data_IF_005734187802
#
_entry.id   IF_005734187802
#
_cell.length_a   1.000
_cell.length_b   1.000
_cell.length_c   1.000
_cell.angle_alpha   90.00
_cell.angle_beta   90.00
_cell.angle_gamma   90.00
#
_symmetry.space_group_name_H-M   'P 1'
#
loop_
_entity.id
_entity.type
_entity.pdbx_description
1 polymer ?
#
# COMPACT_ATOMS: atom_id res chain seq x y z
N UNK A 1 -5.16 34.84 -8.78
CA UNK A 1 -5.11 34.64 -7.72
C UNK A 1 -4.98 33.00 -7.01
N UNK A 2 -4.29 32.38 -7.86
CA UNK A 2 -4.65 30.98 -7.87
C UNK A 2 -3.23 29.84 -7.17
N UNK A 3 -1.78 30.47 -7.29
CA UNK A 3 -0.67 29.78 -6.91
C UNK A 3 -0.82 29.59 -5.47
N UNK A 4 -1.06 30.42 -4.82
CA UNK A 4 -1.06 30.55 -2.75
C UNK A 4 -1.89 29.04 -2.21
N UNK A 5 -2.91 29.39 -2.83
CA UNK A 5 -3.88 28.17 -2.78
C UNK A 5 -2.97 26.81 -2.55
N UNK A 6 -2.57 26.29 -4.23
CA UNK A 6 -2.06 25.38 -4.85
C UNK A 6 -0.54 24.92 -3.79
N UNK A 7 0.05 26.44 -3.25
CA UNK A 7 0.76 25.67 -2.57
C UNK A 7 0.43 25.51 -1.28
N UNK A 8 -0.46 25.76 -0.51
CA UNK A 8 -0.80 25.53 0.58
C UNK A 8 -1.63 24.11 0.53
N UNK A 9 -2.13 23.63 -0.53
CA UNK A 9 -2.66 22.26 -0.36
C UNK A 9 -1.39 21.29 -0.72
N UNK A 10 -0.82 21.50 -1.70
CA UNK A 10 0.79 20.75 -1.50
C UNK A 10 1.55 20.63 -0.06
N UNK A 11 1.48 20.90 0.51
CA UNK A 11 2.43 20.40 2.07
C UNK A 11 3.46 20.65 1.71
N UNK A 12 4.44 19.80 2.18
CA UNK A 12 5.86 19.29 1.59
C UNK A 12 6.11 18.72 0.55
N UNK A 13 5.11 18.86 -0.68
CA UNK A 13 5.04 18.31 -1.72
C UNK A 13 6.23 18.87 -2.77
N UNK A 14 7.22 18.51 -3.30
CA UNK A 14 7.99 19.07 -4.75
C UNK A 14 7.36 19.00 -6.04
N UNK A 15 6.43 20.12 -6.10
CA UNK A 15 5.81 20.60 -7.42
C UNK A 15 6.97 21.02 -8.39
N UNK A 16 6.24 20.41 -9.85
CA UNK A 16 6.85 20.64 -11.42
C UNK A 16 6.39 22.56 -11.57
N UNK A 17 8.00 23.11 -11.61
CA UNK A 17 7.47 24.89 -11.50
C UNK A 17 8.27 24.75 -12.83
N UNK A 18 7.70 25.39 -14.04
CA UNK A 18 8.35 25.90 -15.04
C UNK A 18 7.37 27.36 -15.36
N UNK A 19 8.33 28.08 -15.83
CA UNK A 19 7.52 29.08 -17.12
C UNK A 19 6.02 29.31 -17.42
N UNK A 20 5.39 27.77 -17.89
CA UNK A 20 4.55 27.11 -18.60
C UNK A 20 3.47 26.72 -17.48
N UNK A 21 4.33 26.30 -16.61
CA UNK A 21 3.54 24.96 -15.73
C UNK A 21 4.17 24.81 -14.07
N UNK A 22 2.65 24.59 -12.94
CA UNK A 22 3.13 24.66 -11.60
C UNK A 22 2.08 23.31 -11.69
N UNK A 23 2.56 22.03 -11.50
CA UNK A 23 2.11 20.76 -11.09
C UNK A 23 2.38 20.26 -9.76
N UNK A 24 1.74 19.35 -9.35
CA UNK A 24 1.79 18.46 -8.01
C UNK A 24 2.35 17.27 -9.05
N UNK A 25 3.65 17.22 -9.93
CA UNK A 25 4.33 16.09 -10.22
C UNK A 25 5.50 16.16 -9.95
N UNK A 26 6.60 14.87 -9.94
CA UNK A 26 7.92 14.91 -9.58
C UNK A 26 8.33 13.67 -10.51
N UNK A 27 9.71 13.82 -10.69
CA UNK A 27 10.66 13.03 -11.23
C UNK A 27 11.26 12.99 -10.21
N UNK A 28 10.59 11.27 -10.35
CA UNK A 28 11.78 10.42 -8.91
C UNK A 28 13.01 9.68 -9.40
N UNK A 29 12.94 9.37 -10.87
CA UNK A 29 14.21 9.33 -11.79
C UNK A 29 13.43 9.88 -13.21
N UNK A 30 14.98 9.74 -13.96
CA UNK A 30 14.50 10.34 -15.36
C UNK A 30 13.35 9.30 -16.19
N UNK A 31 13.39 8.09 -15.73
CA UNK A 31 11.79 7.54 -15.99
C UNK A 31 10.92 7.16 -15.13
N UNK A 32 11.01 7.43 -14.33
CA UNK A 32 9.31 7.57 -13.10
C UNK A 32 9.38 8.27 -12.57
N UNK A 33 7.67 8.78 -13.01
CA UNK A 33 7.08 9.83 -12.67
C UNK A 33 6.17 9.61 -11.01
N UNK A 34 6.10 10.60 -9.90
CA UNK A 34 5.14 10.65 -9.30
C UNK A 34 4.30 11.68 -9.33
N UNK A 35 3.12 11.57 -9.53
CA UNK A 35 2.02 12.80 -9.57
C UNK A 35 0.66 12.67 -8.45
N UNK A 36 -0.01 13.84 -8.11
CA UNK A 36 -1.00 14.09 -7.70
C UNK A 36 -2.01 13.76 -8.86
N UNK A 37 -3.30 13.36 -8.74
CA UNK A 37 -4.53 13.41 -9.07
C UNK A 37 -4.59 14.35 -9.88
N UNK A 38 -4.97 13.65 -11.45
CA UNK A 38 -5.05 14.81 -12.32
C UNK A 38 -6.85 14.95 -12.44
N UNK A 39 -7.56 16.10 -12.83
CA UNK A 39 -9.37 16.72 -12.46
C UNK A 39 -9.08 17.56 -13.53
N UNK A 40 -10.61 17.41 -13.99
CA UNK A 40 -11.14 18.50 -14.41
C UNK A 40 -11.94 19.58 -14.05
N UNK A 41 -12.94 19.17 -12.72
CA UNK A 41 -13.52 20.04 -12.36
C UNK A 41 -13.02 21.18 -11.35
N UNK A 42 -13.78 21.62 -10.42
CA UNK A 42 -13.84 23.06 -9.66
C UNK A 42 -11.94 22.68 -8.73
N UNK A 43 -12.05 21.43 -8.72
CA UNK A 43 -11.00 20.68 -8.21
C UNK A 43 -9.60 21.06 -8.47
N UNK A 44 -9.45 21.78 -9.87
CA UNK A 44 -8.03 22.09 -10.22
C UNK A 44 -8.05 23.18 -9.68
N UNK A 45 -8.51 23.89 -9.17
CA UNK A 45 -8.45 24.63 -8.68
C UNK A 45 -6.63 24.69 -7.17
N UNK A 46 -7.10 23.62 -6.59
CA UNK A 46 -6.20 22.88 -5.77
C UNK A 46 -5.34 21.58 -6.37
N UNK A 47 -5.78 20.77 -7.13
CA UNK A 47 -5.44 19.80 -7.79
C UNK A 47 -4.92 19.92 -9.27
N UNK A 48 -3.97 19.02 -10.02
CA UNK A 48 -3.71 19.32 -11.34
C UNK A 48 -4.44 19.31 -12.17
N UNK A 49 -4.46 20.41 -13.34
CA UNK A 49 -5.62 20.05 -14.32
C UNK A 49 -4.76 18.81 -15.36
N UNK A 50 -5.74 18.23 -15.64
CA UNK A 50 -5.73 17.38 -16.28
C UNK A 50 -4.65 17.59 -17.93
N UNK A 51 -5.34 18.64 -18.55
CA UNK A 51 -4.87 19.47 -19.93
C UNK A 51 -3.45 19.55 -19.52
N UNK A 52 -3.08 20.64 -18.34
CA UNK A 52 -1.83 21.04 -18.27
C UNK A 52 -0.94 19.30 -18.16
N UNK A 53 -1.37 18.53 -17.39
CA UNK A 53 -0.09 17.81 -17.31
C UNK A 53 -0.37 16.73 -18.62
N UNK A 54 -1.31 16.79 -19.71
CA UNK A 54 -1.01 16.02 -20.34
C UNK A 54 -0.02 16.61 -21.79
N UNK A 55 -0.68 18.13 -21.63
CA UNK A 55 0.46 19.04 -22.12
C UNK A 55 1.79 18.85 -21.72
N UNK A 56 2.10 18.39 -20.82
CA UNK A 56 3.34 18.71 -20.15
C UNK A 56 3.87 17.48 -20.49
N UNK A 57 3.85 16.34 -20.40
CA UNK A 57 3.78 14.73 -20.91
C UNK A 57 4.36 14.54 -22.21
N UNK A 58 3.32 15.04 -22.89
CA UNK A 58 3.29 15.47 -24.73
C UNK A 58 4.21 15.95 -24.97
N UNK A 59 4.70 17.26 -24.37
CA UNK A 59 5.82 18.00 -24.72
C UNK A 59 7.25 17.51 -24.46
N UNK A 60 7.24 16.78 -23.07
CA UNK A 60 8.08 16.30 -22.86
C UNK A 60 8.88 14.54 -23.34
N UNK A 61 7.89 14.06 -23.68
CA UNK A 61 8.05 12.44 -23.69
C UNK A 61 6.96 11.81 -25.21
N UNK A 62 6.51 12.81 -25.51
CA UNK A 62 5.33 12.63 -26.65
C UNK A 62 4.69 11.51 -26.30
N UNK A 63 4.84 9.94 -27.33
CA UNK A 63 3.77 9.35 -26.76
C UNK A 63 5.01 8.01 -26.45
N UNK A 64 5.36 8.42 -25.54
CA UNK A 64 6.40 7.46 -24.56
C UNK A 64 6.22 7.37 -23.29
N UNK A 65 4.92 8.05 -23.00
CA UNK A 65 4.79 7.49 -21.58
C UNK A 65 3.69 6.78 -21.36
N UNK A 66 3.42 6.00 -20.03
CA UNK A 66 2.42 5.51 -19.74
C UNK A 66 1.71 6.03 -18.38
N UNK A 67 0.47 5.88 -17.94
CA UNK A 67 0.13 6.29 -16.69
C UNK A 67 -0.88 4.78 -15.99
N UNK A 68 0.16 5.15 -14.56
CA UNK A 68 -0.55 3.98 -13.19
C UNK A 68 -1.49 4.78 -12.53
N UNK A 69 -3.08 4.48 -12.76
CA UNK A 69 -4.10 5.54 -12.07
C UNK A 69 -4.16 3.94 -10.81
N UNK A 70 -3.71 4.56 -9.74
CA UNK A 70 -3.80 4.10 -8.39
C UNK A 70 -4.86 4.58 -7.60
N UNK A 71 -5.99 5.11 -8.00
CA UNK A 71 -6.86 5.72 -6.89
C UNK A 71 -8.28 5.33 -7.01
N UNK A 72 -8.38 4.28 -7.41
CA UNK A 72 -9.83 3.50 -7.37
C UNK A 72 -10.86 4.88 -8.51
N UNK A 73 -10.39 5.89 -8.42
CA UNK A 73 -11.36 6.72 -9.46
C UNK A 73 -10.96 6.77 -11.22
N UNK A 74 -12.25 6.40 -11.46
CA UNK A 74 -11.27 6.50 -13.15
C UNK A 74 -11.81 8.11 -13.27
N UNK A 75 -11.32 8.61 -14.61
CA UNK A 75 -11.22 9.81 -15.40
C UNK A 75 -11.32 9.57 -16.84
N UNK A 76 -11.42 10.57 -17.22
CA UNK A 76 -11.61 11.13 -18.74
C UNK A 76 -10.07 10.55 -19.40
N UNK A 77 -9.68 9.63 -20.01
CA UNK A 77 -8.32 9.54 -20.06
C UNK A 77 -7.72 9.88 -21.85
N UNK A 78 -9.18 10.42 -22.92
CA UNK A 78 -8.42 10.97 -24.10
C UNK A 78 -7.73 12.37 -23.87
N UNK A 79 -7.25 12.77 -22.93
CA UNK A 79 -6.54 13.85 -23.16
C UNK A 79 -4.76 12.79 -22.73
N UNK A 80 -4.74 11.71 -22.47
CA UNK A 80 -3.53 11.24 -22.26
C UNK A 80 -3.28 10.07 -23.69
N UNK A 81 -4.24 10.39 -24.68
CA UNK A 81 -4.35 9.25 -25.32
C UNK A 81 -4.93 7.94 -24.84
N UNK A 82 -5.39 7.74 -24.59
CA UNK A 82 -6.07 6.38 -23.70
C UNK A 82 -4.75 5.70 -23.01
N UNK A 83 -3.27 6.09 -23.10
CA UNK A 83 -2.06 5.49 -21.87
C UNK A 83 -2.36 5.45 -20.30
N UNK A 84 -3.31 4.98 -20.11
CA UNK A 84 -3.47 4.63 -18.82
C UNK A 84 -3.87 3.29 -18.58
N UNK A 85 -3.35 2.64 -17.41
CA UNK A 85 -3.24 1.53 -16.84
C UNK A 85 -4.26 2.02 -15.12
N UNK A 86 -5.49 1.08 -15.35
CA UNK A 86 -6.66 1.48 -13.77
C UNK A 86 -5.84 0.46 -13.01
N UNK A 87 -4.84 -0.19 -12.19
CA UNK A 87 -4.77 -0.86 -11.02
C UNK A 87 -4.67 -0.70 -9.69
N UNK A 88 -5.85 0.46 -9.18
CA UNK A 88 -6.04 1.29 -7.76
C UNK A 88 -6.57 -0.08 -6.90
N UNK A 89 -6.38 0.06 -5.11
CA UNK A 89 -6.81 -0.36 -4.67
C UNK A 89 -6.88 0.48 -3.77
N UNK A 90 -7.83 0.13 -2.10
CA UNK A 90 -8.17 0.83 -1.11
C UNK A 90 -7.43 1.80 -0.52
N UNK A 91 -7.64 2.62 -0.23
CA UNK A 91 -6.95 3.94 0.10
C UNK A 91 -6.51 3.70 1.51
N UNK A 92 -5.47 4.02 1.93
CA UNK A 92 -4.45 3.44 2.98
C UNK A 92 -3.79 1.90 2.88
N UNK A 93 -4.51 1.16 2.33
CA UNK A 93 -4.18 0.20 2.34
C UNK A 93 -2.89 -0.28 1.34
N UNK A 94 -2.51 -1.49 1.69
CA UNK A 94 -1.51 -2.00 1.05
C UNK A 94 -2.11 -3.17 0.24
N UNK A 95 -1.90 -3.23 -1.46
CA UNK A 95 -2.31 -4.13 -2.26
C UNK A 95 -2.06 -5.25 -2.24
N UNK A 96 -3.23 -5.92 -2.57
CA UNK A 96 -2.56 -7.55 -3.05
C UNK A 96 -1.17 -8.17 -3.74
N UNK A 97 -0.71 -8.71 -3.24
CA UNK A 97 1.05 -9.28 -3.88
C UNK A 97 0.57 -9.23 -5.01
N UNK A 98 -0.14 -10.00 -5.95
CA UNK A 98 0.05 -11.01 -6.77
C UNK A 98 -0.84 -9.08 -7.70
N UNK A 99 -1.43 -7.96 -7.75
CA UNK A 99 -1.52 -6.87 -8.20
C UNK A 99 -0.33 -6.04 -8.12
N UNK A 100 0.70 -5.96 -7.30
CA UNK A 100 1.92 -5.17 -7.24
C UNK A 100 2.74 -6.27 -8.12
N UNK A 101 2.97 -7.35 -8.18
CA UNK A 101 3.70 -8.04 -9.63
C UNK A 101 3.10 -7.65 -10.75
N UNK A 102 2.09 -7.71 -10.89
CA UNK A 102 1.14 -7.41 -12.41
C UNK A 102 1.34 -6.50 -12.67
N UNK A 103 1.94 -5.15 -11.86
CA UNK A 103 1.80 -3.92 -11.91
C UNK A 103 3.40 -3.76 -12.34
N UNK A 104 4.28 -4.36 -11.32
CA UNK A 104 5.97 -4.49 -12.10
C UNK A 104 6.07 -4.82 -12.93
N UNK A 105 5.84 -6.36 -13.90
CA UNK A 105 6.34 -6.89 -14.79
C UNK A 105 5.78 -5.76 -16.22
N UNK A 106 4.06 -5.36 -15.83
CA UNK A 106 3.96 -4.30 -16.99
C UNK A 106 4.91 -2.90 -17.00
N UNK A 107 5.79 -2.86 -16.18
CA UNK A 107 6.93 -1.56 -15.85
C UNK A 107 7.81 -1.60 -16.74
N UNK A 108 8.00 -2.83 -16.16
CA UNK A 108 9.48 -3.59 -16.64
C UNK A 108 9.42 -3.80 -18.28
N UNK A 109 8.17 -4.31 -18.55
CA UNK A 109 8.43 -4.74 -20.22
C UNK A 109 8.24 -3.18 -20.77
N UNK A 110 7.36 -1.92 -20.25
CA UNK A 110 7.08 -0.61 -21.26
C UNK A 110 8.52 -0.26 -21.13
N UNK A 111 9.43 0.21 -20.00
CA UNK A 111 10.51 0.38 -19.78
C UNK A 111 11.66 -0.54 -20.81
N UNK A 112 11.42 -1.85 -20.87
CA UNK A 112 12.18 -2.07 -22.19
C UNK A 112 11.77 -2.59 -23.13
N UNK A 113 10.67 -2.19 -24.00
CA UNK A 113 10.35 -1.94 -25.07
C UNK A 113 11.11 -0.39 -25.81
N UNK A 114 11.13 0.20 -24.91
CA UNK A 114 11.95 1.50 -25.58
C UNK A 114 12.59 2.42 -24.76
N UNK A 115 13.57 2.87 -24.68
CA UNK A 115 14.89 3.31 -23.99
C UNK A 115 14.19 4.88 -23.50
N UNK A 116 13.19 5.50 -24.35
CA UNK A 116 12.32 6.13 -24.21
C UNK A 116 11.16 6.64 -23.56
N UNK A 117 10.78 5.45 -22.76
CA UNK A 117 9.53 5.17 -22.27
C UNK A 117 9.79 5.15 -20.73
N UNK A 118 8.79 6.09 -20.07
CA UNK A 118 8.48 6.56 -18.83
C UNK A 118 7.22 6.30 -18.73
N UNK A 119 7.17 6.15 -17.21
CA UNK A 119 6.05 5.85 -16.30
C UNK A 119 5.47 7.07 -15.54
N UNK A 120 4.41 7.40 -15.57
CA UNK A 120 3.65 8.30 -14.30
C UNK A 120 2.59 7.21 -13.46
N UNK A 121 3.25 7.33 -12.33
CA UNK A 121 1.85 6.37 -11.02
C UNK A 121 1.62 7.84 -10.53
N UNK A 122 0.23 7.73 -10.08
CA UNK A 122 -1.01 8.70 -9.75
C UNK A 122 -1.92 8.02 -8.61
N UNK A 123 -1.85 8.64 -7.49
CA UNK A 123 -3.18 8.09 -6.28
C UNK A 123 -4.05 9.10 -6.17
N UNK A 124 -4.60 9.66 -5.32
CA UNK A 124 -5.42 10.77 -4.75
C UNK A 124 -4.71 11.78 -4.26
N UNK A 125 -2.98 11.60 -3.45
CA UNK A 125 -2.52 12.28 -2.94
C UNK A 125 -1.14 12.69 -3.66
N UNK A 126 -0.86 11.19 -4.75
CA UNK A 126 0.43 11.15 -4.59
C UNK A 126 1.62 10.87 -3.93
N UNK A 127 1.03 9.98 -2.84
CA UNK A 127 1.73 9.63 -0.94
C UNK A 127 2.18 8.56 -1.31
N UNK A 128 1.25 7.53 -0.21
CA UNK A 128 1.25 5.84 0.28
C UNK A 128 0.97 5.60 -0.79
N UNK A 129 -0.03 5.25 -1.60
CA UNK A 129 0.13 4.33 -2.86
C UNK A 129 1.00 4.48 -4.14
N UNK A 130 1.27 5.89 -4.40
CA UNK A 130 2.27 5.95 -5.36
C UNK A 130 3.54 5.34 -4.80
N UNK A 131 3.92 5.33 -3.71
CA UNK A 131 5.20 5.67 -3.23
C UNK A 131 5.68 3.93 -2.87
N UNK A 132 4.54 3.12 -2.55
CA UNK A 132 4.58 2.02 -2.81
C UNK A 132 5.17 1.33 -4.19
N UNK A 133 4.78 1.52 -5.31
CA UNK A 133 4.75 1.25 -6.36
C UNK A 133 6.19 1.69 -7.02
N UNK A 134 6.21 2.54 -6.49
CA UNK A 134 7.72 3.50 -7.26
C UNK A 134 8.75 2.61 -6.09
N UNK A 135 8.51 2.42 -4.81
CA UNK A 135 10.12 2.73 -3.89
C UNK A 135 10.09 0.34 -4.04
N UNK A 136 8.79 -0.48 -5.07
CA UNK A 136 8.74 -2.15 -5.28
C UNK A 136 9.72 -1.85 -6.86
N UNK A 137 9.37 -0.82 -7.59
CA UNK A 137 10.07 -0.75 -8.71
C UNK A 137 11.38 -0.36 -8.90
N UNK A 138 11.52 0.65 -7.81
CA UNK A 138 12.98 1.01 -7.67
C UNK A 138 14.21 -0.21 -7.41
N UNK A 139 13.82 -0.73 -6.24
CA UNK A 139 14.11 -1.76 -5.52
C UNK A 139 14.37 -3.05 -6.26
N UNK A 140 13.58 -3.31 -7.13
CA UNK A 140 13.15 -4.55 -8.25
C UNK A 140 14.48 -4.05 -9.32
N UNK A 141 14.83 -2.57 -9.71
CA UNK A 141 15.39 -2.37 -10.76
C UNK A 141 16.81 -2.55 -10.60
N UNK A 142 16.99 -2.68 -9.01
CA UNK A 142 18.69 -2.36 -8.89
C UNK A 142 19.42 -1.21 -8.30
N UNK A 143 18.53 -0.26 -8.22
CA UNK A 143 18.68 1.36 -8.11
C UNK A 143 19.52 1.44 -6.79
N UNK A 144 19.83 0.11 -5.96
CA UNK A 144 20.30 0.16 -4.45
C UNK A 144 21.31 -0.74 -4.27
N UNK A 145 21.76 -1.28 -5.26
CA UNK A 145 22.86 -2.26 -4.97
C UNK A 145 24.01 -1.89 -4.53
N UNK A 146 24.49 -0.31 -4.81
CA UNK A 146 25.38 0.04 -4.15
C UNK A 146 25.19 0.17 -3.15
N UNK A 147 24.36 0.34 -2.03
CA UNK A 147 24.32 0.68 -0.78
C UNK A 147 25.33 -0.53 0.09
N UNK A 148 25.19 -1.73 -0.42
CA UNK A 148 25.80 -2.82 0.30
C UNK A 148 25.18 -3.09 1.91
N UNK A 149 24.03 -2.74 1.65
CA UNK A 149 23.14 -3.09 2.64
C UNK A 149 23.07 -4.80 3.47
N UNK A 150 23.28 -4.84 4.95
CA UNK A 150 23.28 -6.17 4.93
C UNK A 150 22.04 -6.65 5.67
N UNK A 151 20.79 -6.23 5.46
CA UNK A 151 19.37 -6.44 5.67
C UNK A 151 18.28 -6.06 4.86
N UNK A 152 17.42 -7.01 4.56
CA UNK A 152 16.32 -6.06 3.30
C UNK A 152 15.63 -4.86 4.06
N UNK A 153 15.45 -4.63 4.88
CA UNK A 153 14.77 -3.43 5.82
C UNK A 153 15.99 -2.38 5.58
N UNK A 154 17.13 -2.14 5.55
CA UNK A 154 18.20 -1.42 5.30
C UNK A 154 18.07 -0.95 3.64
N UNK A 155 17.44 -1.62 2.88
CA UNK A 155 17.34 -1.42 1.36
C UNK A 155 16.12 -0.62 1.45
N UNK A 156 14.50 -1.06 1.34
CA UNK A 156 13.47 -0.80 1.83
C UNK A 156 13.38 0.57 2.08
N UNK A 157 14.26 0.90 3.63
CA UNK A 157 14.59 2.49 3.93
C UNK A 157 14.68 3.18 3.33
N UNK A 158 16.02 2.87 2.73
CA UNK A 158 16.84 3.24 1.71
C UNK A 158 15.49 4.00 0.28
N UNK A 159 15.15 2.84 -0.02
CA UNK A 159 13.92 3.04 -1.38
C UNK A 159 12.56 4.14 -0.74
N UNK A 160 12.26 4.06 0.82
CA UNK A 160 11.02 4.50 0.78
C UNK A 160 12.19 6.17 1.36
N UNK A 161 13.06 6.99 2.16
CA UNK A 161 14.23 7.96 2.23
C UNK A 161 14.39 8.57 0.33
N UNK A 162 14.40 8.00 -0.17
CA UNK A 162 14.86 8.38 -1.74
C UNK A 162 13.57 8.67 -2.22
N UNK A 163 12.60 8.07 -1.80
CA UNK A 163 11.18 8.69 -2.68
C UNK A 163 10.73 9.80 -1.87
N UNK A 164 10.52 9.65 -0.69
CA UNK A 164 10.43 10.78 0.55
C UNK A 164 11.38 12.21 0.48
N UNK A 165 12.84 11.96 -0.08
CA UNK A 165 13.52 13.22 -0.44
C UNK A 165 13.05 13.89 -1.75
N UNK A 166 13.23 13.15 -2.64
CA UNK A 166 12.37 13.70 -4.27
C UNK A 166 11.07 14.11 -3.70
N UNK A 167 9.99 13.30 -3.53
CA UNK A 167 8.55 13.81 -3.13
C UNK A 167 8.43 14.76 -2.65
N UNK A 168 9.25 14.76 -1.64
CA UNK A 168 8.91 15.79 -0.31
C UNK A 168 8.25 14.88 0.80
N UNK A 169 7.26 14.11 0.53
CA UNK A 169 5.97 13.07 1.56
C UNK A 169 6.46 11.41 0.95
N UNK A 170 6.81 11.05 1.97
CA UNK A 170 7.12 9.76 1.89
C UNK A 170 5.93 8.52 1.89
N UNK A 171 6.31 7.14 1.97
CA UNK A 171 5.35 6.34 2.43
C UNK A 171 5.35 6.45 4.25
N UNK A 172 4.52 6.42 4.90
CA UNK A 172 4.52 6.74 6.24
C UNK A 172 3.82 5.50 6.94
N UNK A 173 2.81 4.95 6.12
CA UNK A 173 1.72 4.27 7.53
C UNK A 173 2.82 2.52 7.14
N UNK A 174 3.23 2.09 8.33
CA UNK A 174 3.95 1.19 8.58
C UNK A 174 3.34 -0.01 7.98
N UNK A 175 2.07 -0.26 7.34
CA UNK A 175 1.97 -1.58 6.83
C UNK A 175 2.21 -1.52 5.31
N UNK A 176 2.33 -0.48 5.02
CA UNK A 176 2.88 0.08 3.50
C UNK A 176 4.29 -0.39 3.19
N UNK A 177 4.89 -0.05 4.50
CA UNK A 177 6.65 -0.18 4.69
C UNK A 177 6.67 -1.13 4.30
N UNK A 178 5.66 -2.41 5.63
CA UNK A 178 5.83 -3.53 5.71
C UNK A 178 5.38 -4.23 4.23
N UNK A 179 4.81 -3.85 3.47
CA UNK A 179 4.04 -4.81 2.58
C UNK A 179 5.60 -4.49 0.93
N UNK A 180 6.08 -3.25 1.29
CA UNK A 180 7.84 -3.36 0.41
C UNK A 180 7.84 -4.34 0.62
N UNK A 181 8.69 -4.50 1.79
CA UNK A 181 9.01 -5.77 2.47
C UNK A 181 8.99 -6.92 2.23
N UNK A 182 7.91 -7.00 2.68
CA UNK A 182 7.15 -8.80 1.85
C UNK A 182 7.40 -8.95 0.33
N UNK A 183 6.99 -7.53 -0.51
CA UNK A 183 7.43 -7.76 -1.89
C UNK A 183 8.94 -8.28 -1.91
N UNK A 184 9.24 -7.43 -1.73
CA UNK A 184 10.89 -7.36 -1.76
C UNK A 184 11.09 -9.18 -1.52
N UNK A 185 10.98 -9.43 -0.35
CA UNK A 185 11.02 -11.26 0.30
C UNK A 185 10.53 -12.03 -1.01
N UNK A 186 9.44 -11.65 -1.42
CA UNK A 186 8.91 -12.49 -2.35
C UNK A 186 9.79 -12.50 -3.68
N UNK A 187 10.06 -11.71 -4.16
CA UNK A 187 11.37 -12.09 -5.58
C UNK A 187 12.01 -12.89 -5.16
N UNK A 188 12.86 -13.08 -3.97
CA UNK A 188 14.13 -13.80 -3.47
C UNK A 188 12.99 -15.29 -3.80
N UNK A 189 12.38 -15.35 -3.49
CA UNK A 189 10.93 -17.12 -3.46
C UNK A 189 11.16 -16.88 -5.07
N UNK A 190 10.44 -16.16 -5.61
CA UNK A 190 9.61 -16.13 -7.34
C UNK A 190 11.66 -16.44 -8.19
N UNK A 191 12.35 -15.80 -7.58
CA UNK A 191 13.53 -16.04 -8.65
C UNK A 191 14.16 -17.85 -8.51
N UNK A 192 13.64 -18.46 -7.75
CA UNK A 192 13.97 -20.02 -7.15
C UNK A 192 12.92 -20.52 -7.93
N UNK A 193 12.13 -20.35 -8.60
CA UNK A 193 10.38 -21.23 -8.85
C UNK A 193 9.57 -20.22 -9.43
N UNK A 194 9.03 -20.10 -11.02
CA UNK A 194 8.53 -19.41 -11.20
C UNK A 194 6.97 -19.85 -11.38
N UNK A 195 6.84 -20.55 -10.98
CA UNK A 195 5.77 -21.43 -10.95
C UNK A 195 5.11 -20.97 -9.63
N UNK A 196 5.36 -20.69 -8.51
CA UNK A 196 5.01 -19.84 -7.08
C UNK A 196 3.82 -18.73 -7.38
N UNK A 197 3.41 -18.04 -8.16
CA UNK A 197 3.04 -16.81 -8.60
C UNK A 197 1.46 -17.23 -8.46
N UNK A 198 0.99 -18.33 -8.56
CA UNK A 198 -0.16 -18.71 -8.70
C UNK A 198 -0.89 -20.00 -8.09
N UNK A 199 -0.26 -20.64 -6.98
CA UNK A 199 -0.74 -21.70 -6.51
C UNK A 199 -1.05 -21.35 -5.31
N UNK A 200 -2.66 -21.44 -5.12
CA UNK A 200 -3.07 -20.90 -3.85
C UNK A 200 -2.83 -22.29 -2.56
N UNK A 201 -2.07 -23.29 -3.24
CA UNK A 201 -1.86 -24.19 -1.94
C UNK A 201 -0.48 -23.83 -1.52
N UNK A 202 0.00 -23.09 -1.45
CA UNK A 202 1.22 -22.13 -0.94
C UNK A 202 0.58 -21.22 0.45
N UNK A 203 -0.30 -20.55 0.20
CA UNK A 203 -0.83 -19.94 1.65
C UNK A 203 -0.74 -20.43 2.48
N UNK A 204 0.37 -20.70 3.35
CA UNK A 204 0.09 -21.35 4.72
C UNK A 204 -1.32 -21.23 5.19
N UNK A 205 -2.00 -22.01 5.63
CA UNK A 205 -3.11 -22.23 6.45
C UNK A 205 -2.96 -21.88 7.91
N UNK A 206 -3.54 -20.59 8.40
CA UNK A 206 -2.94 -20.50 9.46
C UNK A 206 -4.43 -20.50 10.53
N UNK A 207 -3.99 -20.67 11.72
CA UNK A 207 -4.72 -20.94 12.74
C UNK A 207 -4.59 -20.06 13.89
N UNK A 208 -5.46 -18.38 13.93
CA UNK A 208 -5.61 -17.77 15.05
C UNK A 208 -6.30 -18.29 16.01
N UNK A 209 -5.12 -18.47 17.25
CA UNK A 209 -5.43 -19.30 18.38
C UNK A 209 -5.91 -17.69 19.15
N UNK A 210 -5.14 -17.11 19.60
CA UNK A 210 -5.61 -15.84 20.69
C UNK A 210 -5.11 -14.64 20.02
N UNK A 211 -5.46 -13.53 20.19
CA UNK A 211 -4.53 -12.25 20.09
C UNK A 211 -4.78 -11.85 22.23
N UNK A 212 -3.24 -11.45 22.42
CA UNK A 212 -2.08 -11.29 23.67
C UNK A 212 -1.96 -9.84 23.05
N UNK A 213 -2.83 -8.85 24.10
CA UNK A 213 -2.23 -7.35 24.30
C UNK A 213 -1.89 -7.18 25.54
N UNK A 214 -0.48 -6.53 25.40
CA UNK A 214 0.49 -5.90 26.81
C UNK A 214 -0.33 -4.74 27.11
N UNK A 215 0.54 -4.57 28.00
CA UNK A 215 0.23 -3.13 28.72
C UNK A 215 -1.16 -2.09 28.08
N UNK A 216 -2.30 -2.55 28.16
CA UNK A 216 -3.44 -1.75 27.80
C UNK A 216 -3.82 -1.00 29.07
N UNK A 217 -4.03 0.61 28.81
CA UNK A 217 -4.42 1.79 29.69
C UNK A 217 -5.79 1.79 29.54
N UNK A 218 -6.01 2.11 30.76
CA UNK A 218 -8.13 2.34 30.96
C UNK A 218 -8.21 4.10 30.25
N UNK A 219 -8.11 3.83 29.13
CA UNK A 219 -8.42 5.33 28.15
C UNK A 219 -8.97 6.56 29.05
N UNK A 220 -9.25 7.74 28.79
CA UNK A 220 -10.21 8.57 29.62
C UNK A 220 -11.19 8.36 30.12
N UNK A 221 -11.92 7.46 30.00
CA UNK A 221 -13.44 6.96 30.36
C UNK A 221 -13.46 6.14 31.74
N UNK A 222 -12.27 5.94 31.87
CA UNK A 222 -12.01 5.07 33.45
C UNK A 222 -12.55 3.72 33.17
N UNK A 223 -13.33 3.55 32.18
CA UNK A 223 -13.16 1.50 31.29
C UNK A 223 -12.72 1.48 30.09
N UNK A 224 -12.40 0.45 29.80
CA UNK A 224 -12.43 0.24 28.20
C UNK A 224 -13.15 -1.57 28.13
N UNK A 225 -13.73 -0.96 26.90
CA UNK A 225 -14.69 -2.50 26.56
C UNK A 225 -13.71 -2.86 25.45
N UNK A 226 -12.88 -3.72 25.07
CA UNK A 226 -12.45 -4.20 23.88
C UNK A 226 -13.43 -5.36 23.14
N UNK A 227 -13.35 -5.20 21.66
CA UNK A 227 -13.33 -6.20 20.70
C UNK A 227 -12.74 -6.24 19.40
N UNK A 228 -12.91 -7.89 19.34
CA UNK A 228 -12.18 -8.32 18.11
C UNK A 228 -12.89 -9.23 17.45
N UNK A 229 -13.00 -8.41 16.38
CA UNK A 229 -13.63 -8.74 14.91
C UNK A 229 -12.13 -8.90 13.55
N UNK A 230 -12.35 -9.95 13.12
CA UNK A 230 -11.37 -10.91 12.43
C UNK A 230 -12.56 -10.51 11.02
N UNK A 231 -11.69 -10.55 10.03
CA UNK A 231 -11.96 -10.32 8.52
C UNK A 231 -11.23 -11.14 7.93
N UNK A 232 -11.54 -11.76 7.15
CA UNK A 232 -10.94 -12.47 5.86
C UNK A 232 -11.09 -11.86 4.30
N UNK A 233 -10.02 -11.48 4.18
CA UNK A 233 -10.13 -10.90 2.83
C UNK A 233 -10.37 -11.68 1.37
N UNK A 234 -11.48 -12.26 1.23
CA UNK A 234 -11.28 -12.63 -0.34
C UNK A 234 -11.48 -11.96 -1.49
N UNK A 235 -10.46 -12.08 -2.05
CA UNK A 235 -10.91 -11.10 -3.33
C UNK A 235 -10.85 -9.89 -3.07
N UNK A 236 -11.95 -9.43 -3.23
CA UNK A 236 -12.76 -7.85 -3.22
C UNK A 236 -13.31 -7.64 -2.12
N UNK A 237 -13.97 -8.82 -1.46
CA UNK A 237 -14.87 -8.53 -0.54
C UNK A 237 -14.43 -9.45 0.51
N UNK A 238 -14.91 -8.51 1.98
CA UNK A 238 -14.19 -8.80 3.57
C UNK A 238 -15.37 -9.09 4.09
N UNK A 239 -15.42 -10.76 4.77
CA UNK A 239 -15.96 -11.71 5.03
C UNK A 239 -15.65 -11.56 6.65
N UNK A 240 -16.48 -11.48 7.59
CA UNK A 240 -16.37 -11.41 9.17
C UNK A 240 -16.06 -12.61 9.21
N UNK A 241 -14.80 -13.59 9.65
CA UNK A 241 -14.77 -14.82 10.23
C UNK A 241 -14.95 -15.15 11.50
N UNK A 242 -14.87 -14.07 12.66
CA UNK A 242 -14.65 -14.29 13.64
C UNK A 242 -15.11 -12.85 14.63
N UNK A 243 -15.86 -12.66 15.70
CA UNK A 243 -16.32 -11.22 16.58
C UNK A 243 -16.83 -11.77 17.66
N UNK A 244 -15.28 -11.38 19.20
CA UNK A 244 -15.47 -11.48 20.12
C UNK A 244 -16.36 -11.52 20.32
N UNK A 245 -17.75 -10.45 20.41
CA UNK A 245 -19.19 -10.49 21.26
C UNK A 245 -19.52 -11.64 20.86
N UNK A 246 -19.47 -13.07 19.74
CA UNK A 246 -20.20 -14.03 19.78
C UNK A 246 -19.87 -14.93 21.02
N UNK A 247 -18.72 -15.01 21.31
CA UNK A 247 -17.96 -15.81 22.45
C UNK A 247 -18.35 -15.24 23.86
N UNK A 248 -18.01 -14.09 23.90
CA UNK A 248 -18.26 -12.96 25.41
C UNK A 248 -19.36 -12.10 25.06
N UNK A 249 -20.29 -12.06 26.16
CA UNK A 249 -20.93 -11.40 26.02
C UNK A 249 -21.74 -11.39 27.28
N UNK A 250 -21.96 -10.36 27.86
CA UNK A 250 -21.38 -9.21 27.74
C UNK A 250 -19.74 -9.13 27.37
N UNK A 251 -19.43 -8.03 26.75
CA UNK A 251 -17.56 -8.32 26.71
C UNK A 251 -17.14 -7.93 27.55
N UNK A 252 -16.04 -8.49 27.77
CA UNK A 252 -15.09 -7.87 28.91
C UNK A 252 -14.28 -6.40 29.18
N UNK A 253 -15.12 -5.48 30.24
CA UNK A 253 -14.58 -4.41 30.01
C UNK A 253 -13.95 -4.45 31.79
N UNK A 254 -12.91 -3.40 31.40
CA UNK A 254 -11.52 -3.14 32.19
C UNK A 254 -11.44 -1.67 32.61
N UNK A 255 -11.24 -1.75 34.07
CA UNK A 255 -11.43 -0.48 34.56
C UNK A 255 -10.30 0.47 35.24
N UNK A 256 -9.03 -1.09 35.45
CA UNK A 256 -7.68 -0.58 35.57
C UNK A 256 -7.00 -0.88 34.63
N UNK A 257 -5.45 -0.65 34.67
CA UNK A 257 -4.37 -0.38 33.44
C UNK A 257 -4.50 -2.69 33.98
N UNK A 258 -3.78 -3.06 32.97
CA UNK A 258 -3.81 -4.40 32.70
C UNK A 258 -2.64 -4.60 31.73
N UNK A 259 -1.51 -5.20 32.40
CA UNK A 259 -0.51 -5.55 32.00
C UNK A 259 -0.68 -7.00 30.78
N UNK A 260 -1.18 -7.62 31.12
CA UNK A 260 -1.93 -8.48 29.67
C UNK A 260 -3.49 -8.94 29.50
N UNK A 261 -3.84 -8.79 28.26
CA UNK A 261 -5.28 -9.10 28.29
C UNK A 261 -5.20 -10.05 27.00
N UNK A 262 -5.86 -11.32 27.28
CA UNK A 262 -5.55 -12.19 26.09
C UNK A 262 -7.56 -12.60 25.93
N UNK A 263 -7.26 -12.62 24.41
CA UNK A 263 -8.67 -12.68 23.86
C UNK A 263 -8.81 -14.03 23.18
N UNK A 264 -9.73 -15.41 23.70
CA UNK A 264 -8.94 -16.33 22.61
C UNK A 264 -10.26 -16.49 21.39
N UNK A 265 -9.29 -16.91 20.19
CA UNK A 265 -9.92 -16.69 19.48
C UNK A 265 -10.77 -18.39 19.35
N UNK A 266 -10.56 -19.28 19.54
CA UNK A 266 -11.43 -20.86 19.93
C UNK A 266 -12.65 -20.33 20.18
N UNK A 267 -13.93 -21.55 18.91
CA UNK A 267 -15.16 -21.57 19.69
C UNK A 267 -15.05 -21.82 21.07
N UNK A 268 -16.28 -21.59 21.76
CA UNK A 268 -16.27 -21.94 23.49
C UNK A 268 -16.68 -23.14 23.35
N UNK A 269 -16.48 -24.52 22.81
CA UNK A 269 -16.50 -25.63 22.64
C UNK A 269 -15.17 -26.27 22.89
N UNK A 270 -14.54 -25.62 22.55
CA UNK A 270 -12.73 -25.69 22.58
C UNK A 270 -12.23 -25.57 23.88
N UNK A 271 -12.97 -24.29 24.81
CA UNK A 271 -12.34 -23.64 25.86
C UNK A 271 -13.07 -24.75 26.86
N UNK A 272 -14.16 -25.52 26.76
CA UNK A 272 -15.03 -26.39 27.74
C UNK A 272 -14.10 -27.66 27.93
N UNK A 273 -13.26 -27.93 26.80
CA UNK A 273 -12.41 -29.24 26.78
C UNK A 273 -10.97 -29.47 27.49
N UNK A 274 -10.92 -27.99 27.75
CA UNK A 274 -9.46 -27.61 28.14
C UNK A 274 -9.59 -27.54 30.29
N UNK A 275 -10.73 -27.16 30.59
CA UNK A 275 -11.02 -27.58 31.73
C UNK A 275 -11.18 -29.12 32.20
N UNK A 276 -10.98 -29.89 31.64
CA UNK A 276 -11.10 -31.62 31.79
C UNK A 276 -10.09 -32.47 30.90
N UNK A 277 -9.16 -31.47 30.11
CA UNK A 277 -8.04 -32.54 29.95
C UNK A 277 -6.86 -32.09 29.24
N UNK A 278 -5.31 -32.02 30.51
CA UNK A 278 -4.21 -31.51 29.94
C UNK A 278 -3.24 -32.11 29.18
N UNK A 279 -3.79 -32.25 27.76
CA UNK A 279 -3.29 -32.68 26.60
C UNK A 279 -3.93 -33.04 25.25
N UNK A 280 -4.37 -32.21 24.22
CA UNK A 280 -4.83 -33.07 23.11
C UNK A 280 -4.97 -31.61 22.21
N UNK A 281 -3.68 -31.82 21.41
CA UNK A 281 -3.68 -31.13 20.23
C UNK A 281 -5.05 -31.97 18.96
N UNK A 282 -5.70 -31.33 18.68
CA UNK A 282 -6.87 -31.72 17.71
C UNK A 282 -6.54 -30.74 16.48
N UNK A 283 -5.72 -31.28 15.42
CA UNK A 283 -5.61 -31.15 14.17
C UNK A 283 -7.10 -31.11 13.41
N UNK A 284 -7.73 -29.51 12.96
CA UNK A 284 -8.73 -30.16 12.05
C UNK A 284 -8.66 -29.61 10.30
N UNK A 285 -8.17 -30.24 9.28
CA UNK A 285 -8.33 -30.31 8.19
C UNK A 285 -9.43 -30.43 7.37
N UNK A 286 -9.74 -29.28 6.99
CA UNK A 286 -10.94 -29.34 5.46
C UNK A 286 -10.03 -28.07 4.95
#
# INVERSE_FOLDING_TARGET
MSTAVRTYFSGRRVRYIDNQFNLDLTYITDKIIAMGYPSRSLESLYRNNIADVAKLLDKKHGKHYLIFNLSCRQYDYTPFGNRVIDCGWADHHSPPVALMWAIYAFIDLWIAVDSQNVIAAHCLAGKGRTGIVICCTLLMQGAFTKLQAKTTTEYVNAAVNYFREKRGDGVENPDQIKFIRDFLVSSDTIGADNKLQFDAKLQPSLFLGSLILYNVPVGKGAAVELSLVVYLKCRSDWNVVYNSAWSYSPLPCYDAYQSEIIIDVRSRAALERRSTCPRAAICCSC
#
